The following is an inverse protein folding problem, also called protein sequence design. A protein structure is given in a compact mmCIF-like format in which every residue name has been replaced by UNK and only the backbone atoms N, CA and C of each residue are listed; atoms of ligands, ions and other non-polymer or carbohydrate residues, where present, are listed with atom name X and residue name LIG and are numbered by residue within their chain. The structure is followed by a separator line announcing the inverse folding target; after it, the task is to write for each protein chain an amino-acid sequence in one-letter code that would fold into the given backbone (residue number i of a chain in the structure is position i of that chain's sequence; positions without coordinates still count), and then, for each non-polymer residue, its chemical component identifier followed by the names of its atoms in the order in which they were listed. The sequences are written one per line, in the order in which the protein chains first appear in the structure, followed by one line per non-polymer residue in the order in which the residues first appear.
data_IF_278815995059
#
_entry.id   IF_278815995059
#
_cell.length_a   1.000
_cell.length_b   1.000
_cell.length_c   1.000
_cell.angle_alpha   90.00
_cell.angle_beta   90.00
_cell.angle_gamma   90.00
#
_symmetry.space_group_name_H-M   'P 1'
#
loop_
_entity.id
_entity.type
_entity.pdbx_description
1 polymer ?
#
# COMPACT_ATOMS: atom_id res chain seq x y z
N UNK A 1 -16.95 36.20 30.99
CA UNK A 1 -16.36 36.53 28.90
C UNK A 1 -15.79 34.62 29.12
N UNK A 2 -16.19 33.94 29.54
CA UNK A 2 -14.99 32.77 30.01
C UNK A 2 -15.52 31.63 28.57
N UNK A 3 -16.16 31.63 27.96
CA UNK A 3 -16.82 30.79 26.93
C UNK A 3 -15.89 29.91 25.57
N UNK A 4 -14.75 31.47 25.37
CA UNK A 4 -13.65 31.13 24.14
C UNK A 4 -12.57 29.99 24.19
N UNK A 5 -12.05 30.10 25.21
CA UNK A 5 -11.14 29.06 25.97
C UNK A 5 -11.70 27.46 25.89
N UNK A 6 -12.48 27.47 25.99
CA UNK A 6 -12.89 25.85 26.55
C UNK A 6 -13.17 25.33 24.94
N UNK A 7 -14.07 26.09 24.13
CA UNK A 7 -13.86 25.54 22.91
C UNK A 7 -13.02 25.63 21.83
N UNK A 8 -12.12 26.17 21.99
CA UNK A 8 -10.70 26.25 21.48
C UNK A 8 -9.96 24.95 21.80
N UNK A 9 -9.95 24.53 23.54
CA UNK A 9 -9.28 23.82 23.97
C UNK A 9 -9.83 22.28 23.33
N UNK A 10 -11.04 22.65 23.42
CA UNK A 10 -11.67 21.06 22.83
C UNK A 10 -11.18 20.70 21.51
N UNK A 11 -10.99 21.59 20.70
CA UNK A 11 -11.32 21.99 19.02
C UNK A 11 -9.55 21.17 18.55
N UNK A 12 -8.66 21.44 19.70
CA UNK A 12 -7.54 21.07 19.42
C UNK A 12 -7.02 19.33 20.25
N UNK A 13 -7.82 19.12 21.16
CA UNK A 13 -7.77 17.70 21.72
C UNK A 13 -8.94 16.82 20.53
N UNK A 14 -9.87 17.07 19.77
CA UNK A 14 -10.24 16.28 18.88
C UNK A 14 -9.75 16.72 17.64
N UNK A 15 -8.70 17.13 17.02
CA UNK A 15 -8.11 17.41 16.07
C UNK A 15 -6.83 16.07 16.47
N UNK A 16 -6.27 15.96 17.83
CA UNK A 16 -5.32 15.13 18.49
C UNK A 16 -5.57 13.83 18.12
N UNK A 17 -7.18 13.48 18.55
CA UNK A 17 -7.52 12.30 18.40
C UNK A 17 -7.86 11.90 16.91
N UNK A 18 -8.56 12.45 16.22
CA UNK A 18 -8.56 12.43 14.98
C UNK A 18 -7.06 11.81 14.05
N UNK A 19 -5.83 12.20 14.45
CA UNK A 19 -4.84 12.00 14.02
C UNK A 19 -4.50 10.67 14.05
N UNK A 20 -4.83 10.68 15.66
CA UNK A 20 -4.05 9.40 16.10
C UNK A 20 -5.27 8.01 15.52
N UNK A 21 -6.57 8.37 15.28
CA UNK A 21 -7.19 7.16 14.28
C UNK A 21 -6.46 7.04 13.40
N UNK A 22 -6.52 8.13 12.98
CA UNK A 22 -5.79 7.76 11.44
C UNK A 22 -4.39 7.33 11.44
N UNK A 23 -3.80 7.53 11.88
CA UNK A 23 -2.00 7.01 12.94
C UNK A 23 -2.64 5.30 12.49
N UNK A 24 -3.26 4.62 13.82
CA UNK A 24 -3.55 3.30 13.90
C UNK A 24 -4.23 2.76 12.65
N UNK A 25 -5.30 3.44 11.74
CA UNK A 25 -5.88 2.95 10.62
C UNK A 25 -4.45 2.75 9.74
N UNK A 26 -3.60 3.82 9.25
CA UNK A 26 -2.69 3.66 8.80
C UNK A 26 -1.85 2.26 8.87
N UNK A 27 -1.30 2.61 10.26
CA UNK A 27 -0.08 1.52 10.88
C UNK A 27 -1.14 -0.65 10.56
N UNK A 28 -2.42 -1.12 11.02
CA UNK A 28 -2.94 -1.53 10.34
C UNK A 28 -2.70 -2.13 9.18
N UNK A 29 -3.14 -1.20 8.16
CA UNK A 29 -3.49 -1.22 6.94
C UNK A 29 -2.02 -1.01 6.19
N UNK A 30 -0.97 -0.50 6.05
CA UNK A 30 0.53 -0.88 5.99
C UNK A 30 1.10 -2.24 6.43
N UNK A 31 0.86 -2.83 7.34
CA UNK A 31 1.37 -4.36 8.41
C UNK A 31 0.11 -4.91 7.66
N UNK A 32 -0.84 -5.18 6.85
CA UNK A 32 -1.78 -6.27 6.26
C UNK A 32 -1.45 -6.10 4.85
N UNK A 33 -0.77 -4.79 4.26
CA UNK A 33 -1.03 -4.51 2.66
C UNK A 33 0.85 -5.52 2.61
N UNK A 34 1.63 -5.46 3.22
CA UNK A 34 2.89 -5.80 3.58
C UNK A 34 3.44 -7.47 3.34
N UNK A 35 2.18 -8.19 3.47
CA UNK A 35 1.77 -9.65 3.38
C UNK A 35 1.52 -9.68 2.13
N UNK A 36 1.39 -8.97 0.92
CA UNK A 36 1.07 -9.35 -0.09
C UNK A 36 -0.09 -10.07 -1.02
N UNK A 37 -1.14 -9.31 -1.03
CA UNK A 37 -2.22 -10.03 -1.49
C UNK A 37 -1.74 -10.33 -3.38
N UNK A 38 -2.12 -11.42 -3.59
CA UNK A 38 -2.03 -11.53 -5.03
C UNK A 38 -3.39 -10.91 -5.88
N UNK A 39 -4.01 -10.28 -5.29
CA UNK A 39 -5.25 -9.82 -6.14
C UNK A 39 -4.77 -8.27 -6.89
N UNK A 40 -4.80 -8.24 -7.81
CA UNK A 40 -4.20 -6.53 -8.65
C UNK A 40 -5.36 -5.70 -8.03
N UNK A 41 -7.43 -5.60 -8.48
CA UNK A 41 -8.00 -4.93 -7.82
C UNK A 41 -8.28 -4.60 -6.25
N UNK A 42 -7.50 -5.40 -5.09
CA UNK A 42 -7.43 -5.66 -3.85
C UNK A 42 -6.51 -4.67 -3.76
N UNK A 43 -4.98 -5.08 -4.63
CA UNK A 43 -3.64 -3.72 -4.08
C UNK A 43 -4.30 -2.32 -4.85
N UNK A 44 -4.74 -2.16 -6.16
CA UNK A 44 -5.43 -0.96 -6.37
C UNK A 44 -6.23 -0.41 -5.75
N UNK A 45 -7.34 -1.08 -5.11
CA UNK A 45 -8.06 -0.55 -3.69
C UNK A 45 -7.56 -0.03 -2.82
N UNK A 46 -6.71 -0.52 -2.14
CA UNK A 46 -6.08 -0.58 -0.67
C UNK A 46 -4.84 0.52 -0.86
N UNK A 47 -4.33 0.74 -2.04
CA UNK A 47 -3.32 1.97 -2.25
C UNK A 47 -3.85 3.02 -2.29
N UNK A 48 -5.08 2.96 -3.04
CA UNK A 48 -6.02 4.44 -3.06
C UNK A 48 -6.30 4.79 -1.54
N UNK A 49 -6.63 3.83 -0.36
CA UNK A 49 -7.09 4.04 0.53
C UNK A 49 -6.16 4.49 1.65
N UNK A 50 -5.11 3.92 1.08
CA UNK A 50 -3.83 4.48 1.50
C UNK A 50 -3.35 5.89 1.51
N UNK A 51 -3.49 6.56 0.15
CA UNK A 51 -3.20 7.66 -0.17
C UNK A 51 -4.14 8.49 0.25
N UNK A 52 -5.48 8.27 0.44
CA UNK A 52 -6.67 8.79 1.17
C UNK A 52 -6.45 9.39 2.28
N UNK A 53 -5.81 8.27 3.40
CA UNK A 53 -5.92 8.31 4.84
C UNK A 53 -4.71 9.07 4.89
N UNK A 54 -3.26 8.96 4.11
CA UNK A 54 -2.72 10.12 4.06
C UNK A 54 -2.33 11.83 3.70
N UNK A 55 -3.57 11.63 2.89
CA UNK A 55 -3.91 12.76 2.81
C UNK A 55 -5.11 13.94 3.52
N UNK A 56 -5.78 12.87 4.51
CA UNK A 56 -6.63 13.30 5.80
C UNK A 56 -5.20 13.68 6.42
N UNK A 57 -4.77 12.99 6.60
CA UNK A 57 -3.62 13.18 7.94
C UNK A 57 -2.93 14.22 8.00
N UNK A 58 -2.39 14.53 6.80
CA UNK A 58 -2.08 15.97 6.46
C UNK A 58 -2.73 16.64 6.60
N UNK A 59 -3.99 17.13 6.34
CA UNK A 59 -5.02 17.98 6.58
C UNK A 59 -5.45 18.51 7.72
N UNK A 60 -5.16 17.38 8.54
CA UNK A 60 -5.63 17.24 10.03
C UNK A 60 -4.52 18.05 10.67
N UNK A 61 -2.85 17.64 10.29
CA UNK A 61 -1.96 18.48 10.52
C UNK A 61 -1.90 19.80 10.31
N UNK A 62 -2.30 19.88 9.24
CA UNK A 62 -2.58 21.83 8.66
C UNK A 62 -3.62 22.33 9.61
N UNK A 63 -4.15 21.44 9.90
CA UNK A 63 -5.69 22.42 10.54
C UNK A 63 -4.82 22.90 12.15
N UNK A 64 -3.93 21.82 12.36
CA UNK A 64 -3.41 21.73 14.10
C UNK A 64 -2.51 22.93 13.92
N UNK A 65 -1.90 23.30 12.53
CA UNK A 65 -0.35 23.97 12.34
C UNK A 65 -1.35 25.81 12.41
N UNK A 66 -3.01 25.35 12.08
CA UNK A 66 -3.61 26.71 11.95
C UNK A 66 -4.01 27.03 13.39
N UNK A 67 -4.24 26.33 14.23
CA UNK A 67 -4.76 26.19 15.36
C UNK A 67 -3.45 27.04 16.25
N UNK A 68 -2.44 26.34 15.78
CA UNK A 68 -1.45 26.62 16.93
C UNK A 68 -0.73 27.91 16.35
N UNK A 69 -1.06 28.87 15.50
CA UNK A 69 -0.84 29.91 14.86
C UNK A 69 -1.59 30.82 15.19
N UNK A 70 -2.84 30.31 15.75
CA UNK A 70 -3.89 31.45 16.22
C UNK A 70 -3.68 32.45 17.67
N UNK A 71 -3.74 33.75 17.24
CA UNK A 71 -3.44 34.67 18.05
C UNK A 71 -3.50 34.47 19.40
N UNK A 72 -2.65 34.90 20.41
CA UNK A 72 -3.74 34.33 21.89
C UNK A 72 -2.90 33.25 22.42
N UNK A 73 -3.02 31.84 21.33
CA UNK A 73 -2.50 30.66 21.31
C UNK A 73 -1.11 30.40 21.44
N UNK A 74 -0.37 31.33 21.01
CA UNK A 74 1.23 31.18 20.72
C UNK A 74 2.12 31.68 21.67
N UNK A 75 1.73 32.27 22.62
CA UNK A 75 2.38 32.96 23.50
C UNK A 75 2.77 31.56 24.56
N UNK A 76 2.39 30.70 24.79
CA UNK A 76 2.27 29.78 25.74
C UNK A 76 2.51 28.49 25.92
N UNK A 77 2.67 28.16 24.31
CA UNK A 77 2.60 26.40 24.78
C UNK A 77 3.96 25.67 23.28
N UNK A 78 4.69 25.70 24.06
CA UNK A 78 5.67 24.70 23.54
C UNK A 78 5.40 23.29 23.52
N UNK A 79 4.64 22.84 24.23
CA UNK A 79 4.23 21.18 24.67
C UNK A 79 2.94 21.07 23.10
N UNK A 80 2.36 22.26 22.39
CA UNK A 80 1.54 22.20 21.38
C UNK A 80 2.85 21.77 20.01
N UNK A 81 3.42 23.12 19.80
CA UNK A 81 4.50 23.10 19.03
C UNK A 81 5.22 21.59 18.79
N UNK A 82 5.84 20.97 20.21
CA UNK A 82 6.08 19.70 20.32
C UNK A 82 5.15 18.55 19.31
N UNK A 83 4.07 18.77 20.12
CA UNK A 83 2.86 17.60 19.71
C UNK A 83 2.66 17.80 18.23
N UNK A 84 2.48 18.46 17.76
CA UNK A 84 2.01 19.09 16.14
C UNK A 84 3.63 19.03 15.35
N UNK A 85 4.65 18.99 15.66
CA UNK A 85 5.78 18.34 14.95
C UNK A 85 6.20 16.85 14.84
N UNK A 86 5.89 16.38 16.16
CA UNK A 86 5.78 14.67 15.93
C UNK A 86 5.00 14.36 15.47
N UNK A 87 3.43 14.87 14.65
CA UNK A 87 2.64 14.05 13.92
C UNK A 87 3.09 14.40 12.55
N UNK A 88 3.90 15.77 12.08
CA UNK A 88 4.99 15.79 10.98
C UNK A 88 5.89 14.38 10.81
N UNK A 89 6.40 14.22 12.18
CA UNK A 89 7.64 13.00 11.81
C UNK A 89 6.71 11.58 11.65
N UNK A 90 5.48 11.61 12.11
CA UNK A 90 4.71 10.14 12.14
C UNK A 90 4.21 10.14 10.36
N UNK A 91 3.71 11.26 10.13
CA UNK A 91 3.26 11.39 8.74
C UNK A 91 4.33 11.04 7.58
N UNK A 92 5.41 11.92 8.27
CA UNK A 92 6.39 11.19 7.14
C UNK A 92 7.02 10.12 7.21
N UNK A 93 7.20 9.13 8.35
CA UNK A 93 7.43 7.81 8.52
C UNK A 93 6.30 6.84 7.79
N UNK A 94 5.14 7.14 7.95
CA UNK A 94 4.02 6.45 7.09
C UNK A 94 4.10 6.86 5.64
N UNK A 95 4.40 8.03 5.08
CA UNK A 95 4.87 8.47 3.81
C UNK A 95 5.60 7.81 3.42
N UNK A 96 6.92 7.00 3.89
CA UNK A 96 7.60 6.66 3.25
C UNK A 96 7.45 5.20 3.61
N UNK A 97 6.91 4.59 4.11
CA UNK A 97 6.28 3.38 4.39
C UNK A 97 5.59 3.00 3.36
N UNK A 98 5.14 3.75 3.09
CA UNK A 98 3.90 3.91 1.89
C UNK A 98 4.46 3.70 0.36
N UNK A 99 5.25 4.32 0.09
CA UNK A 99 5.78 4.48 -0.75
C UNK A 99 6.57 2.88 -1.11
N UNK A 100 7.41 2.64 0.45
CA UNK A 100 7.98 1.81 0.24
C UNK A 100 7.17 -0.18 0.04
N UNK A 101 5.99 0.16 0.49
CA UNK A 101 4.83 -0.96 0.28
C UNK A 101 4.49 -0.92 -1.02
N UNK A 102 4.11 0.01 -1.80
CA UNK A 102 3.28 0.36 -3.14
C UNK A 102 4.34 -0.13 -4.14
N UNK A 103 6.06 -0.06 -3.65
CA UNK A 103 6.97 -0.32 -4.74
C UNK A 103 7.08 -1.64 -4.89
N UNK A 104 7.01 -2.33 -3.32
CA UNK A 104 7.18 -3.67 -3.24
C UNK A 104 5.74 -4.70 -3.86
N UNK A 105 4.57 -3.97 -3.89
CA UNK A 105 3.87 -4.22 -5.06
C UNK A 105 3.79 -4.43 -6.55
N UNK A 106 4.44 -3.26 -6.90
CA UNK A 106 4.96 -3.20 -8.36
C UNK A 106 5.78 -4.29 -8.87
N UNK A 107 6.97 -4.90 -7.91
CA UNK A 107 7.77 -5.49 -8.22
C UNK A 107 7.25 -6.94 -7.71
N UNK A 108 6.11 -7.29 -6.39
CA UNK A 108 5.52 -8.77 -7.14
C UNK A 108 4.69 -9.13 -8.16
N UNK A 109 3.93 -7.84 -8.97
CA UNK A 109 3.39 -8.25 -9.55
C UNK A 109 3.90 -8.05 -10.94
N UNK A 110 4.99 -7.54 -11.40
CA UNK A 110 5.88 -7.51 -12.71
C UNK A 110 6.66 -8.97 -12.33
N UNK A 111 7.14 -9.91 -10.97
CA UNK A 111 7.44 -11.14 -10.91
C UNK A 111 6.24 -11.71 -11.62
N UNK A 112 4.92 -11.95 -11.42
CA UNK A 112 3.48 -12.48 -11.37
C UNK A 112 3.32 -12.48 -12.96
N UNK A 113 3.50 -11.63 -13.88
CA UNK A 113 3.03 -11.28 -15.15
C UNK A 113 4.43 -11.84 -15.59
N UNK A 114 5.21 -11.64 -15.73
CA UNK A 114 6.63 -12.70 -15.94
C UNK A 114 6.77 -14.12 -15.71
N UNK A 115 6.40 -14.66 -14.64
CA UNK A 115 5.77 -15.85 -14.23
C UNK A 115 4.69 -16.81 -14.96
N UNK A 116 3.58 -15.72 -15.08
CA UNK A 116 2.71 -15.91 -16.17
C UNK A 116 2.92 -16.29 -17.74
N UNK A 117 3.87 -15.44 -17.98
CA UNK A 117 3.81 -15.27 -19.21
C UNK A 117 4.86 -16.55 -19.81
N UNK A 118 6.10 -17.11 -18.84
CA UNK A 118 6.72 -18.16 -18.54
C UNK A 118 5.76 -19.65 -19.10
N UNK A 119 5.03 -19.19 -17.86
CA UNK A 119 3.85 -20.65 -17.55
C UNK A 119 3.09 -21.27 -19.28
N UNK A 120 2.70 -19.90 -19.55
CA UNK A 120 2.54 -20.06 -21.31
C UNK A 120 2.79 -20.53 -22.36
N UNK A 121 3.98 -20.26 -22.17
CA UNK A 121 5.42 -20.18 -22.87
C UNK A 121 5.94 -21.98 -22.83
N UNK A 122 5.75 -22.53 -21.56
CA UNK A 122 5.94 -24.04 -21.43
C UNK A 122 4.57 -24.91 -21.61
N UNK A 123 3.41 -24.35 -21.14
CA UNK A 123 2.33 -24.94 -21.68
C UNK A 123 2.23 -25.36 -23.05
N UNK A 124 2.57 -23.94 -23.74
CA UNK A 124 2.65 -24.06 -25.26
C UNK A 124 3.55 -24.77 -25.90
N UNK A 125 4.55 -25.26 -25.28
CA UNK A 125 5.96 -25.96 -26.26
C UNK A 125 5.68 -27.41 -25.37
N UNK A 126 4.96 -27.88 -24.78
CA UNK A 126 4.92 -28.96 -24.01
C UNK A 126 3.45 -29.89 -24.96
N UNK A 127 2.65 -28.59 -25.02
CA UNK A 127 1.53 -28.76 -26.52
C UNK A 127 1.88 -29.17 -27.76
N UNK A 128 2.66 -28.64 -27.86
CA UNK A 128 3.48 -28.50 -29.10
C UNK A 128 4.41 -29.86 -29.35
N UNK A 129 5.15 -30.49 -27.70
CA UNK A 129 6.11 -31.66 -28.03
C UNK A 129 4.92 -32.60 -27.67
N UNK A 130 3.87 -32.63 -27.04
CA UNK A 130 2.88 -33.92 -27.75
C UNK A 130 2.69 -34.30 -28.46
N UNK A 131 2.42 -33.51 -29.60
CA UNK A 131 1.87 -33.81 -30.87
C UNK A 131 3.33 -34.27 -31.64
N UNK A 132 4.30 -33.52 -31.78
CA UNK A 132 5.81 -34.11 -32.25
C UNK A 132 5.95 -35.67 -31.63
N UNK A 133 5.75 -35.96 -30.13
CA UNK A 133 6.09 -36.95 -29.59
C UNK A 133 5.14 -38.05 -30.42
N UNK A 134 3.77 -37.58 -30.77
CA UNK A 134 3.09 -38.76 -30.94
C UNK A 134 3.31 -38.83 -32.85
N UNK A 135 3.81 -38.07 -33.64
CA UNK A 135 4.30 -38.80 -34.44
C UNK A 135 5.71 -39.14 -34.33
N UNK A 136 6.73 -38.92 -33.85
CA UNK A 136 8.10 -39.69 -33.65
C UNK A 136 7.23 -40.84 -33.08
N UNK A 137 6.78 -41.31 -31.93
CA UNK A 137 6.16 -42.90 -32.01
C UNK A 137 5.38 -43.47 -33.01
N UNK A 138 4.95 -42.88 -33.69
CA UNK A 138 3.99 -43.57 -34.88
C UNK A 138 5.07 -43.90 -35.62
N UNK A 139 6.17 -42.95 -35.93
CA UNK A 139 7.21 -43.36 -37.01
C UNK A 139 8.11 -44.20 -36.33
N UNK A 140 8.45 -44.54 -35.22
CA UNK A 140 8.75 -45.71 -34.81
C UNK A 140 8.08 -47.02 -34.42
N UNK A 141 7.09 -47.01 -34.49
CA UNK A 141 6.36 -48.15 -35.02
C UNK A 141 6.34 -48.70 -36.19
N UNK A 142 6.39 -47.76 -37.66
CA UNK A 142 6.63 -48.23 -38.53
C UNK A 142 7.70 -49.33 -38.92
N UNK A 143 8.81 -48.32 -38.20
CA UNK A 143 10.12 -48.93 -38.80
C UNK A 143 10.48 -49.95 -37.89
N UNK A 144 9.45 -50.20 -36.98
CA UNK A 144 9.28 -51.79 -36.27
C UNK A 144 8.83 -53.09 -37.24
N UNK A 145 7.40 -52.46 -37.58
CA UNK A 145 6.58 -53.21 -38.98
C UNK A 145 7.68 -53.69 -40.01
N UNK A 146 8.51 -53.03 -40.37
CA UNK A 146 9.21 -52.82 -41.66
C UNK A 146 10.14 -54.14 -41.20
N UNK A 147 10.48 -54.35 -40.36
CA UNK A 147 11.74 -55.38 -39.82
C UNK A 147 11.78 -56.75 -40.11
N UNK A 148 10.33 -57.33 -40.18
CA UNK A 148 9.72 -58.35 -39.97
C UNK A 148 9.76 -58.46 -41.24
#
# INVERSE_FOLDING_TARGET
MSTNMATSSNYWEDLRKQARQLENELDLKLVTGSVGSSQDNMLVAMTTELEQQLANLSAVNDKMAEYTNTPGVVSHNAALMHTLQRHRDILQDYTHEFHKTKSNFFSLREREDLLGSVHRDIESYKSSTGVNNRRTELFLKEHEHLRK
#
